data_IF_162867141165
#
_entry.id   IF_162867141165
#
_cell.length_a   1.000
_cell.length_b   1.000
_cell.length_c   1.000
_cell.angle_alpha   90.00
_cell.angle_beta   90.00
_cell.angle_gamma   90.00
#
_symmetry.space_group_name_H-M   'P 1'
#
loop_
_entity.id
_entity.type
_entity.pdbx_description
1 polymer ?
#
# COMPACT_ATOMS: atom_id res chain seq x y z
N UNK A 1 14.35 -6.13 3.10
CA UNK A 1 13.13 -5.49 3.16
C UNK A 1 11.67 -6.17 2.79
N UNK A 2 10.78 -6.29 2.25
CA UNK A 2 9.53 -6.67 2.37
C UNK A 2 9.82 -8.48 2.30
N UNK A 3 11.38 -8.74 1.98
CA UNK A 3 10.89 -10.56 2.18
C UNK A 3 11.08 -10.61 3.44
N UNK A 4 11.30 -10.14 4.41
CA UNK A 4 11.70 -10.62 5.78
C UNK A 4 9.94 -10.70 6.61
N UNK A 5 8.96 -10.08 6.19
CA UNK A 5 7.73 -10.39 6.48
C UNK A 5 7.36 -11.72 6.13
N UNK A 6 7.78 -12.51 5.59
CA UNK A 6 7.65 -13.86 5.05
C UNK A 6 8.32 -14.95 5.49
N UNK A 7 9.12 -14.55 6.92
CA UNK A 7 10.17 -15.28 7.46
C UNK A 7 9.58 -17.28 7.09
N UNK A 8 8.08 -17.56 7.15
CA UNK A 8 8.05 -19.16 6.89
C UNK A 8 7.26 -18.88 5.77
N UNK A 9 7.48 -20.06 5.20
CA UNK A 9 6.48 -20.21 4.28
C UNK A 9 7.22 -19.70 2.92
N UNK A 10 6.60 -19.60 1.69
CA UNK A 10 6.47 -19.62 0.72
C UNK A 10 7.75 -17.59 0.34
N UNK A 11 8.53 -17.11 -0.07
CA UNK A 11 8.58 -15.93 -0.17
C UNK A 11 7.92 -15.35 -1.18
N UNK A 12 7.68 -14.34 -1.12
CA UNK A 12 6.77 -13.35 -1.69
C UNK A 12 7.89 -12.57 -2.69
N UNK A 13 7.76 -12.18 -4.52
CA UNK A 13 8.24 -11.26 -5.00
C UNK A 13 8.01 -10.17 -4.23
N UNK A 14 8.64 -8.94 -4.81
CA UNK A 14 7.90 -7.38 -4.55
C UNK A 14 8.46 -6.93 -5.54
N UNK A 15 7.30 -5.70 -5.91
CA UNK A 15 7.52 -4.82 -7.32
C UNK A 15 7.58 -3.53 -6.13
N UNK A 16 8.24 -2.55 -6.27
CA UNK A 16 8.85 -1.39 -5.26
C UNK A 16 8.38 -0.21 -6.18
N UNK A 17 7.77 0.42 -5.73
CA UNK A 17 7.16 1.85 -6.49
C UNK A 17 8.01 3.51 -6.05
N UNK A 18 8.63 3.03 -5.69
CA UNK A 18 9.58 4.33 -4.73
C UNK A 18 9.86 5.12 -5.71
N UNK A 19 10.39 4.54 -7.06
CA UNK A 19 10.78 5.53 -8.29
C UNK A 19 9.38 6.20 -8.47
N UNK A 20 8.41 5.43 -9.31
CA UNK A 20 7.41 6.18 -9.17
C UNK A 20 6.59 7.39 -8.45
N UNK A 21 6.78 7.13 -7.08
CA UNK A 21 6.45 7.83 -6.34
C UNK A 21 7.69 9.21 -5.83
N UNK A 22 9.33 8.89 -6.25
CA UNK A 22 9.68 10.16 -6.28
C UNK A 22 9.35 10.85 -7.70
N UNK A 23 8.87 10.28 -8.99
CA UNK A 23 8.59 11.10 -9.89
C UNK A 23 7.32 12.10 -9.73
N UNK A 24 6.36 11.59 -9.08
CA UNK A 24 5.15 12.21 -8.70
C UNK A 24 5.65 13.23 -7.84
N UNK A 25 6.00 13.11 -7.14
CA UNK A 25 6.76 14.35 -6.00
C UNK A 25 7.08 15.21 -6.75
N UNK A 26 8.51 14.94 -7.49
CA UNK A 26 9.46 15.83 -8.36
C UNK A 26 8.58 16.58 -9.03
N UNK A 27 7.43 16.06 -10.29
CA UNK A 27 6.33 17.20 -10.40
C UNK A 27 5.61 17.61 -9.77
N UNK A 28 5.40 17.85 -8.66
CA UNK A 28 4.39 18.51 -7.88
C UNK A 28 5.45 19.54 -6.99
N UNK A 29 6.53 19.34 -7.05
CA UNK A 29 7.54 20.05 -6.80
C UNK A 29 7.83 21.27 -7.47
N UNK A 30 7.94 20.86 -8.97
CA UNK A 30 7.70 21.69 -10.23
C UNK A 30 6.85 22.59 -10.39
N UNK A 31 5.62 22.17 -9.71
CA UNK A 31 4.54 22.52 -10.27
C UNK A 31 3.51 22.47 -11.47
N UNK A 32 3.66 21.27 -12.03
CA UNK A 32 3.22 20.24 -12.85
C UNK A 32 1.87 19.47 -12.26
N UNK A 33 2.00 19.00 -11.45
CA UNK A 33 0.89 18.68 -10.38
C UNK A 33 0.34 19.59 -9.22
N UNK A 34 -0.93 19.80 -9.03
CA UNK A 34 -1.58 20.19 -8.07
C UNK A 34 -1.79 19.45 -6.81
N UNK A 35 -1.53 19.79 -5.51
CA UNK A 35 -2.53 18.82 -4.46
C UNK A 35 -3.74 18.02 -5.17
N UNK A 36 -4.69 19.01 -6.01
CA UNK A 36 -5.76 18.04 -5.60
C UNK A 36 -5.69 16.93 -7.36
N UNK A 37 -4.52 16.99 -7.57
CA UNK A 37 -4.03 16.27 -8.71
C UNK A 37 -3.65 14.48 -7.58
N UNK A 38 -2.96 15.13 -6.60
CA UNK A 38 -2.63 14.18 -5.91
C UNK A 38 -2.51 13.29 -4.58
N UNK A 39 -3.26 14.57 -4.11
CA UNK A 39 -4.59 14.40 -2.83
C UNK A 39 -5.48 14.01 -2.79
N UNK A 40 -6.23 13.01 -3.46
CA UNK A 40 -7.17 12.20 -3.87
C UNK A 40 -7.82 10.71 -3.70
N UNK A 41 -7.18 10.61 -2.46
CA UNK A 41 -7.47 9.73 -2.05
C UNK A 41 -9.32 8.94 -1.78
N UNK A 42 -9.50 8.11 -2.28
CA UNK A 42 -11.51 7.85 -2.35
C UNK A 42 -11.73 7.99 -0.85
N UNK A 43 -12.76 8.67 -0.45
CA UNK A 43 -13.31 8.48 0.94
C UNK A 43 -13.33 6.66 1.49
N UNK A 44 -13.43 6.02 0.89
CA UNK A 44 -13.28 4.89 1.62
C UNK A 44 -11.92 4.18 1.62
N UNK A 45 -10.77 4.54 0.66
CA UNK A 45 -9.64 4.39 0.81
C UNK A 45 -9.36 5.30 2.30
N UNK A 46 -9.64 6.53 2.09
CA UNK A 46 -9.20 7.45 3.75
C UNK A 46 -10.35 6.29 5.07
N UNK A 47 -11.38 6.00 5.26
CA UNK A 47 -12.10 5.43 5.94
C UNK A 47 -10.88 4.01 6.42
N UNK A 48 -10.94 3.14 5.39
CA UNK A 48 -9.65 2.17 5.45
C UNK A 48 -8.57 2.64 6.50
N UNK A 49 -7.86 3.27 5.62
CA UNK A 49 -6.69 4.14 6.61
C UNK A 49 -6.90 4.40 8.05
N UNK A 50 -7.53 4.65 8.18
CA UNK A 50 -7.80 5.48 9.82
C UNK A 50 -8.72 4.08 10.28
N UNK A 51 -8.79 2.96 10.34
CA UNK A 51 -9.59 2.03 10.98
C UNK A 51 -8.95 0.61 10.96
N UNK A 52 -8.03 0.04 9.54
CA UNK A 52 -7.10 -0.88 9.69
C UNK A 52 -5.77 -0.57 9.80
N UNK A 53 -5.69 0.99 8.63
CA UNK A 53 -4.20 1.29 8.17
C UNK A 53 -3.45 1.78 9.81
N UNK A 54 -1.97 1.29 9.77
CA UNK A 54 -0.92 1.39 10.60
C UNK A 54 -0.71 2.48 10.60
N UNK A 55 -0.48 4.01 11.31
CA UNK A 55 0.19 5.07 11.47
C UNK A 55 2.22 4.11 11.46
N UNK A 56 2.51 4.84 10.46
CA UNK A 56 4.33 5.17 10.84
C UNK A 56 5.16 6.03 10.74
N UNK A 57 6.81 5.96 10.94
CA UNK A 57 7.33 6.92 11.20
C UNK A 57 7.31 8.16 10.61
N UNK A 58 7.25 7.69 9.15
CA UNK A 58 7.26 8.84 8.29
C UNK A 58 6.41 10.42 8.34
N UNK A 59 6.41 11.12 7.97
CA UNK A 59 5.36 12.23 7.69
C UNK A 59 4.65 11.82 6.38
N UNK A 60 3.63 12.88 6.08
CA UNK A 60 3.15 12.98 4.79
C UNK A 60 4.14 13.80 3.71
N UNK A 61 4.92 13.34 2.74
CA UNK A 61 5.98 14.06 1.51
C UNK A 61 4.92 15.58 1.24
N UNK A 62 3.71 15.33 1.14
CA UNK A 62 3.30 16.43 0.35
C UNK A 62 2.90 17.55 1.61
N UNK A 63 1.51 17.26 2.77
CA UNK A 63 1.42 18.07 3.57
C UNK A 63 2.50 18.14 4.79
N UNK A 64 3.50 17.51 5.13
CA UNK A 64 4.12 17.57 6.06
C UNK A 64 3.76 17.25 7.67
N UNK A 65 2.27 17.41 7.86
CA UNK A 65 2.14 17.98 8.93
C UNK A 65 0.93 16.34 9.90
N UNK A 66 1.01 15.51 8.99
CA UNK A 66 0.12 14.15 9.44
C UNK A 66 1.20 12.96 9.28
N UNK A 67 1.22 12.04 10.11
CA UNK A 67 2.08 11.04 9.99
C UNK A 67 1.22 10.05 8.68
N UNK A 68 2.19 9.49 7.80
CA UNK A 68 1.16 8.04 7.01
C UNK A 68 0.92 6.90 7.51
N UNK A 69 -0.05 6.71 7.40
CA UNK A 69 -0.25 5.30 7.73
C UNK A 69 -0.53 4.53 6.18
N UNK A 70 -0.34 3.15 6.80
CA UNK A 70 0.13 2.22 5.73
C UNK A 70 -1.38 0.96 5.96
N UNK A 71 -1.53 0.67 4.75
CA UNK A 71 -2.56 -0.72 4.76
C UNK A 71 -2.18 -1.64 3.27
N UNK A 72 -2.85 -2.66 3.85
CA UNK A 72 -2.66 -3.62 2.54
C UNK A 72 -4.60 -3.95 1.64
N UNK A 73 -4.35 -4.79 1.03
CA UNK A 73 -5.24 -5.02 -0.20
C UNK A 73 -4.81 -6.46 -1.06
N UNK A 74 -5.73 -7.62 -0.49
CA UNK A 74 -5.26 -8.60 -1.00
C UNK A 74 -6.14 -9.34 -2.02
N UNK A 75 -5.46 -9.51 -3.20
CA UNK A 75 -6.75 -10.22 -4.29
C UNK A 75 -5.99 -11.40 -4.97
N UNK A 76 -6.62 -12.46 -4.76
CA UNK A 76 -6.45 -13.65 -4.48
C UNK A 76 -7.68 -14.83 -5.13
N UNK A 77 -7.69 -15.17 -5.77
CA UNK A 77 -9.19 -16.12 -6.64
C UNK A 77 -9.52 -17.19 -5.63
N UNK A 78 -8.49 -17.57 -4.64
CA UNK A 78 -9.05 -18.45 -3.40
C UNK A 78 -9.61 -17.66 -2.35
N UNK A 79 -9.80 -16.09 -2.33
CA UNK A 79 -10.06 -15.97 -1.32
C UNK A 79 -11.48 -15.01 -1.41
N UNK A 80 -12.42 -15.59 -2.46
CA UNK A 80 -13.76 -15.20 -3.10
C UNK A 80 -13.98 -14.06 -2.52
N UNK A 81 -15.82 -13.61 -1.91
CA UNK A 81 -15.55 -12.93 -1.20
C UNK A 81 -15.22 -11.79 -0.69
N UNK A 82 -13.59 -12.65 0.23
CA UNK A 82 -13.08 -11.85 0.91
C UNK A 82 -12.24 -10.83 0.03
N UNK A 83 -11.73 -11.25 -1.32
CA UNK A 83 -10.58 -10.80 -2.40
C UNK A 83 -11.13 -9.39 -2.30
N UNK A 84 -9.98 -8.77 -2.31
CA UNK A 84 -9.74 -7.34 -2.37
C UNK A 84 -10.49 -6.21 -1.20
N UNK A 85 -10.41 -7.19 0.08
CA UNK A 85 -10.57 -6.64 1.48
C UNK A 85 -9.19 -5.90 2.26
N UNK A 86 -9.15 -5.06 3.13
CA UNK A 86 -7.98 -4.23 3.14
C UNK A 86 -8.24 -5.35 4.75
N UNK A 87 -6.25 -5.26 5.05
CA UNK A 87 -6.01 -5.66 6.23
C UNK A 87 -4.64 -4.61 6.56
N UNK A 88 -4.06 -5.17 7.59
CA UNK A 88 -2.61 -4.54 8.08
C UNK A 88 -2.02 -5.20 7.06
N UNK A 89 -0.67 -4.62 6.99
CA UNK A 89 0.22 -5.05 6.11
C UNK A 89 0.99 -6.42 6.69
N UNK A 90 1.07 -6.50 7.89
CA UNK A 90 1.61 -8.02 8.18
C UNK A 90 0.82 -9.20 7.85
N UNK A 91 -0.70 -8.75 7.98
CA UNK A 91 -1.80 -9.81 7.80
C UNK A 91 -1.73 -9.98 6.41
N UNK A 92 -1.77 -8.51 5.88
CA UNK A 92 -2.23 -9.07 4.26
C UNK A 92 -1.07 -9.11 4.01
N UNK A 93 0.59 -9.55 4.20
CA UNK A 93 1.58 -9.96 3.37
C UNK A 93 1.54 -11.48 3.87
N UNK A 94 0.91 -12.02 4.99
CA UNK A 94 0.70 -13.47 5.68
C UNK A 94 -0.25 -14.22 4.93
N UNK A 95 -1.24 -13.30 4.58
CA UNK A 95 -2.63 -14.04 3.87
C UNK A 95 -2.00 -14.15 2.04
N UNK A 96 -1.75 -13.20 1.93
CA UNK A 96 -0.43 -13.49 0.47
C UNK A 96 -0.08 -14.93 0.36
N UNK A 97 0.93 -14.63 1.09
CA UNK A 97 2.09 -15.68 1.05
C UNK A 97 1.13 -17.27 1.15
N UNK A 98 0.10 -17.25 1.87
CA UNK A 98 -0.90 -18.81 1.56
C UNK A 98 -1.53 -19.01 0.43
N UNK A 99 -1.91 -17.60 -0.40
CA UNK A 99 -2.67 -18.13 -1.77
C UNK A 99 -1.97 -17.98 -2.63
N UNK A 100 -2.36 -18.91 -3.71
CA UNK A 100 -1.96 -19.03 -5.19
C UNK A 100 -1.88 -17.36 -5.74
N UNK A 101 -0.73 -17.18 -6.56
CA UNK A 101 -1.01 -16.21 -7.32
C UNK A 101 -1.45 -15.27 -6.67
N UNK A 102 -1.61 -14.49 -5.79
CA UNK A 102 -2.02 -13.73 -4.43
C UNK A 102 -1.10 -12.41 -4.91
N UNK A 103 -1.92 -11.27 -4.82
CA UNK A 103 -1.09 -9.76 -4.96
C UNK A 103 -1.75 -9.13 -3.89
N UNK A 104 -0.87 -8.28 -3.08
CA UNK A 104 -1.25 -7.79 -1.60
C UNK A 104 -0.63 -6.13 -1.97
N UNK A 105 -1.78 -5.64 -1.88
CA UNK A 105 -1.10 -3.95 -2.46
C UNK A 105 -0.78 -3.21 -1.49
N UNK A 106 0.07 -2.48 -1.22
CA UNK A 106 0.63 -2.03 0.33
C UNK A 106 0.48 -0.54 -0.71
N UNK A 107 -0.41 0.44 0.30
CA UNK A 107 -0.73 1.46 0.19
C UNK A 107 -0.58 2.75 1.54
N UNK A 108 0.24 3.83 0.97
CA UNK A 108 0.26 4.60 1.75
C UNK A 108 -0.64 5.81 1.66
N UNK A 109 -1.01 6.28 3.30
CA UNK A 109 -2.24 7.55 2.63
C UNK A 109 -2.13 8.17 3.69
N UNK A 110 -2.23 9.59 3.51
CA UNK A 110 -2.11 10.89 4.58
C UNK A 110 -3.93 11.13 4.78
N UNK A 111 -4.02 11.01 6.60
CA UNK A 111 -5.54 11.06 6.71
C UNK A 111 -5.85 12.52 6.68
N UNK A 112 -4.50 13.26 6.74
CA UNK A 112 -4.26 14.50 6.84
C UNK A 112 -5.26 15.54 5.31
N UNK A 113 -4.22 15.03 4.62
CA UNK A 113 -4.33 15.51 3.43
C UNK A 113 -5.03 14.92 2.19
N UNK A 114 -5.26 13.83 2.43
CA UNK A 114 -5.33 12.55 1.05
C UNK A 114 -4.67 12.59 0.10
N UNK A 115 -3.59 12.47 0.72
CA UNK A 115 -2.35 12.36 -0.50
C UNK A 115 -2.21 10.27 -0.19
N UNK A 116 -2.13 9.92 -1.45
CA UNK A 116 -2.12 8.75 -1.33
C UNK A 116 -1.11 7.86 -2.48
N UNK A 117 -0.30 6.84 -2.19
CA UNK A 117 0.54 6.29 -3.15
C UNK A 117 0.63 4.75 -2.95
N UNK A 118 0.80 4.04 -3.96
CA UNK A 118 0.86 2.47 -4.35
C UNK A 118 2.44 2.55 -3.31
N UNK A 119 2.82 1.82 -2.38
CA UNK A 119 3.70 1.32 -2.05
C UNK A 119 4.82 0.63 -2.74
N UNK A 120 4.02 -0.87 -3.07
CA UNK A 120 4.50 -1.87 -3.19
C UNK A 120 3.65 -2.56 -3.13
N UNK A 121 4.05 -4.26 -4.23
CA UNK A 121 3.35 -5.15 -4.37
C UNK A 121 3.96 -6.26 -3.76
N UNK A 122 3.73 -7.23 -3.23
CA UNK A 122 3.88 -8.27 -2.77
C UNK A 122 2.93 -8.80 -3.94
N UNK A 123 3.81 -10.50 -4.76
CA UNK A 123 3.36 -11.05 -5.38
C UNK A 123 3.60 -12.18 -4.91
N UNK A 124 2.81 -12.63 -4.67
CA UNK A 124 2.27 -14.56 -4.25
C UNK A 124 3.24 -15.69 -5.54
N UNK A 125 4.15 -16.40 -4.78
CA UNK A 125 4.51 -17.39 -5.46
C UNK A 125 3.58 -18.38 -6.45
N UNK A 126 3.76 -18.59 -7.55
CA UNK A 126 3.53 -19.46 -8.42
C UNK A 126 3.50 -20.60 -7.47
N UNK A 127 2.45 -21.57 -7.45
CA UNK A 127 2.97 -23.02 -6.75
C UNK A 127 3.46 -23.99 -7.40
N UNK A 128 3.46 -23.45 -8.42
CA UNK A 128 4.77 -24.31 -9.95
C UNK A 128 5.51 -25.53 -9.45
#
# INVERSE_FOLDING_TARGET
>A
MAMARTKKGPLLGVVDYTLAKRAVLRDFRRGLLSRLDICDAHPELMRAARYVGEEISRGCPVCAESRLRVLAYVFADELKRDNGRVWTVDQGAALAARCRDAKCYVVEVCTGCSWNHLSEVFVGRDAV
#
